data_IF_264624438543
#
_entry.id   IF_264624438543
#
_cell.length_a   1.000
_cell.length_b   1.000
_cell.length_c   1.000
_cell.angle_alpha   90.00
_cell.angle_beta   90.00
_cell.angle_gamma   90.00
#
_symmetry.space_group_name_H-M   'P 1'
#
loop_
_entity.id
_entity.type
_entity.pdbx_description
1 polymer ?
#
# COMPACT_ATOMS: atom_id res chain seq x y z
N UNK A 1 39.78 25.56 57.91
CA UNK A 1 39.65 23.85 57.92
C UNK A 1 38.35 23.28 57.90
N UNK A 2 38.04 22.83 56.68
CA UNK A 2 37.56 21.27 56.92
C UNK A 2 36.65 20.93 55.56
N UNK A 3 37.36 19.81 54.41
CA UNK A 3 36.55 19.33 53.60
C UNK A 3 35.53 18.13 54.12
N UNK A 4 34.81 18.27 52.86
CA UNK A 4 34.38 16.85 52.73
C UNK A 4 32.71 17.56 51.76
N UNK A 5 32.38 17.09 50.73
CA UNK A 5 32.18 15.87 50.02
C UNK A 5 31.01 15.77 49.72
N UNK A 6 30.28 15.95 48.61
CA UNK A 6 29.15 15.11 47.77
C UNK A 6 28.03 14.75 47.94
N UNK A 7 26.95 15.38 47.02
CA UNK A 7 25.61 14.79 46.56
C UNK A 7 25.31 14.94 45.47
N UNK A 8 25.81 13.87 44.62
CA UNK A 8 25.18 13.17 43.20
C UNK A 8 23.71 13.00 43.43
N UNK A 9 22.68 13.32 42.50
CA UNK A 9 21.48 12.35 41.88
C UNK A 9 20.53 13.39 41.52
N UNK A 10 19.65 13.78 40.18
CA UNK A 10 19.90 12.84 39.07
C UNK A 10 19.42 13.89 38.11
N UNK A 11 19.99 13.49 37.04
CA UNK A 11 19.66 13.97 35.62
C UNK A 11 18.42 13.67 35.26
N UNK A 12 17.49 14.11 35.62
CA UNK A 12 16.29 14.16 34.73
C UNK A 12 16.06 14.56 33.54
N UNK A 13 16.73 13.39 32.58
CA UNK A 13 17.05 13.32 31.16
C UNK A 13 15.53 12.89 30.73
N UNK A 14 13.98 13.51 30.58
CA UNK A 14 13.18 13.61 30.17
C UNK A 14 13.73 12.91 28.56
N UNK A 15 13.91 11.83 27.84
CA UNK A 15 13.51 11.04 26.83
C UNK A 15 12.29 10.98 27.07
N UNK A 16 11.58 12.15 26.94
CA UNK A 16 9.89 11.83 25.94
C UNK A 16 10.55 11.08 24.85
N UNK A 17 10.41 9.54 24.56
CA UNK A 17 10.79 9.46 22.97
C UNK A 17 10.13 10.52 21.96
N UNK A 18 10.98 10.66 21.43
CA UNK A 18 10.62 11.47 20.22
C UNK A 18 10.41 10.20 19.51
N UNK A 19 9.79 9.45 19.45
CA UNK A 19 8.64 7.93 18.18
C UNK A 19 9.12 9.08 16.98
N UNK A 20 10.44 8.82 16.09
CA UNK A 20 10.48 9.45 15.11
C UNK A 20 8.88 8.85 14.20
N UNK A 21 8.04 9.54 13.98
CA UNK A 21 7.30 9.34 12.48
C UNK A 21 7.78 9.03 11.93
N UNK A 22 7.74 7.64 11.68
CA UNK A 22 8.09 6.98 10.71
C UNK A 22 6.79 7.02 9.67
N UNK A 23 6.70 8.37 9.12
CA UNK A 23 5.83 8.68 7.98
C UNK A 23 6.11 7.28 6.93
N UNK A 24 5.81 5.91 6.64
CA UNK A 24 5.65 4.87 5.97
C UNK A 24 6.71 5.52 5.06
N UNK A 25 7.83 5.34 4.62
CA UNK A 25 8.53 5.66 3.20
C UNK A 25 7.69 4.83 2.33
N UNK A 26 7.22 5.95 1.12
CA UNK A 26 6.77 5.30 -0.23
C UNK A 26 7.75 4.16 -0.71
N UNK A 27 7.57 2.67 -1.04
CA UNK A 27 8.05 1.71 -1.42
C UNK A 27 8.17 1.48 -2.98
N UNK A 28 9.00 1.00 -3.86
CA UNK A 28 8.67 1.00 -5.21
C UNK A 28 7.25 0.19 -5.61
N UNK A 29 6.52 -0.16 -5.90
CA UNK A 29 5.46 -1.12 -6.40
C UNK A 29 6.30 -1.69 -7.80
N UNK A 30 6.78 -2.59 -7.95
CA UNK A 30 6.83 -3.36 -9.51
C UNK A 30 6.17 -2.89 -10.83
N UNK A 31 6.82 -2.75 -11.91
CA UNK A 31 5.45 -2.71 -13.07
C UNK A 31 4.89 -4.21 -12.77
N UNK A 32 3.44 -3.86 -13.34
CA UNK A 32 2.51 -5.25 -13.79
C UNK A 32 2.12 -5.40 -14.92
N UNK A 33 2.57 -6.09 -15.68
CA UNK A 33 1.72 -5.79 -17.18
C UNK A 33 1.56 -7.70 -17.92
N UNK A 34 0.55 -7.71 -17.40
CA UNK A 34 -0.33 -9.11 -17.94
C UNK A 34 -0.91 -8.75 -19.32
N UNK A 35 -1.11 -9.43 -20.23
CA UNK A 35 -1.65 -9.32 -21.63
C UNK A 35 -2.93 -8.43 -21.77
N UNK A 36 -2.45 -7.29 -21.65
CA UNK A 36 -3.96 -6.24 -22.30
C UNK A 36 -4.26 -5.15 -20.82
N UNK A 37 -3.04 -5.01 -20.16
CA UNK A 37 -3.38 -3.80 -18.90
C UNK A 37 -1.68 -3.93 -18.65
N UNK A 38 -1.64 -2.47 -18.27
CA UNK A 38 -0.14 -2.10 -17.30
C UNK A 38 -0.51 -1.68 -16.35
N UNK A 39 -0.02 -1.96 -15.20
CA UNK A 39 0.37 -1.19 -14.29
C UNK A 39 1.90 -0.37 -13.72
N UNK A 40 2.02 0.93 -14.28
CA UNK A 40 2.99 1.41 -13.59
C UNK A 40 3.59 2.44 -12.88
N UNK A 41 4.64 2.95 -12.27
CA UNK A 41 4.87 4.11 -11.91
C UNK A 41 4.19 3.96 -10.45
N UNK A 42 4.09 2.85 -9.98
CA UNK A 42 2.86 2.30 -8.87
C UNK A 42 3.95 2.71 -7.79
N UNK A 43 3.76 2.43 -6.45
CA UNK A 43 4.10 3.07 -5.00
C UNK A 43 3.19 2.31 -3.94
N UNK A 44 3.90 1.74 -3.12
CA UNK A 44 3.19 1.30 -1.52
C UNK A 44 3.68 1.79 -0.40
N UNK A 45 2.68 1.72 0.63
CA UNK A 45 3.29 2.00 2.18
C UNK A 45 2.45 1.52 3.34
N UNK A 46 2.71 1.09 4.02
CA UNK A 46 1.37 0.78 5.48
C UNK A 46 1.89 1.78 6.29
N UNK A 47 0.74 2.50 6.66
CA UNK A 47 0.47 3.52 7.41
C UNK A 47 0.78 3.32 8.86
N UNK A 48 1.06 3.86 9.75
CA UNK A 48 1.21 3.65 11.22
C UNK A 48 -0.43 3.42 11.80
N UNK A 49 -0.94 3.26 12.75
CA UNK A 49 -2.02 3.04 13.02
C UNK A 49 -2.80 4.75 13.36
N UNK A 50 -2.18 5.43 13.82
CA UNK A 50 -2.59 6.88 13.92
C UNK A 50 -3.02 7.67 12.74
N UNK A 51 -2.10 7.35 11.44
CA UNK A 51 -2.35 7.69 10.36
C UNK A 51 -3.31 6.83 9.48
N UNK A 52 -3.97 7.44 8.83
CA UNK A 52 -4.98 7.01 7.63
C UNK A 52 -5.08 5.42 7.86
N UNK A 53 -5.52 5.30 9.16
CA UNK A 53 -5.93 3.71 9.90
C UNK A 53 -4.98 2.54 10.04
N UNK A 54 -3.67 2.97 9.90
CA UNK A 54 -2.72 2.28 9.68
C UNK A 54 -2.97 0.93 8.39
N UNK A 55 -3.15 2.04 7.56
CA UNK A 55 -3.93 1.08 6.10
C UNK A 55 -2.27 0.31 5.68
N UNK A 56 -2.45 -0.14 4.45
CA UNK A 56 -2.12 -0.41 3.43
C UNK A 56 -2.13 0.86 2.17
N UNK A 57 -1.57 1.71 1.88
CA UNK A 57 -1.63 2.60 0.64
C UNK A 57 -0.69 2.28 -0.01
N UNK A 58 -1.65 2.33 -1.44
CA UNK A 58 -0.81 2.41 -2.87
C UNK A 58 -1.24 3.41 -3.95
N UNK A 59 -0.44 3.67 -5.22
CA UNK A 59 -0.89 4.40 -5.90
C UNK A 59 0.18 4.01 -7.27
N UNK A 60 -0.88 4.77 -8.47
CA UNK A 60 0.45 4.32 -9.85
C UNK A 60 -0.53 4.48 -10.81
N UNK A 61 0.20 4.15 -12.19
CA UNK A 61 -1.20 4.42 -13.24
C UNK A 61 -1.41 2.77 -14.38
N UNK A 62 -2.54 3.31 -14.20
CA UNK A 62 -3.03 1.88 -14.40
C UNK A 62 -3.60 2.24 -15.83
N UNK A 63 -2.97 1.61 -16.63
CA UNK A 63 -3.71 1.93 -18.43
C UNK A 63 -3.98 0.16 -18.94
N UNK A 64 -4.97 0.40 -19.73
CA UNK A 64 -5.81 -0.50 -20.88
C UNK A 64 -4.78 -0.17 -21.59
N UNK A 65 -3.80 -0.96 -22.00
CA UNK A 65 -3.07 -1.94 -22.59
C UNK A 65 -2.99 -2.07 -24.54
N UNK A 66 -3.96 -2.52 -24.82
CA UNK A 66 -5.12 -3.50 -25.84
C UNK A 66 -6.24 -2.80 -25.87
N UNK A 67 -6.33 -1.69 -26.44
CA UNK A 67 -7.50 -0.64 -26.27
C UNK A 67 -8.84 -1.41 -27.80
N UNK A 68 -8.48 -1.94 -28.18
CA UNK A 68 -8.92 -2.50 -29.78
C UNK A 68 -9.99 -3.85 -28.87
N UNK A 69 -9.84 -4.24 -27.92
CA UNK A 69 -10.36 -5.58 -27.20
C UNK A 69 -11.40 -5.49 -27.18
N UNK A 70 -12.35 -4.68 -26.89
CA UNK A 70 -13.35 -3.77 -26.04
C UNK A 70 -13.36 -4.05 -24.39
N UNK A 71 -12.31 -4.48 -23.69
CA UNK A 71 -12.54 -4.95 -22.61
C UNK A 71 -12.21 -3.83 -21.76
N UNK A 72 -12.36 -3.64 -20.44
CA UNK A 72 -11.50 -2.74 -19.11
C UNK A 72 -10.31 -3.70 -18.24
N UNK A 73 -9.71 -2.75 -17.82
CA UNK A 73 -8.69 -3.26 -17.02
C UNK A 73 -9.24 -2.54 -15.56
N UNK A 74 -8.73 -3.21 -14.23
CA UNK A 74 -8.76 -3.15 -13.28
C UNK A 74 -7.70 -3.21 -12.28
N UNK A 75 -7.41 -3.16 -10.74
CA UNK A 75 -6.67 -3.46 -9.59
C UNK A 75 -7.03 -4.12 -8.95
N UNK A 76 -6.88 -5.55 -8.28
CA UNK A 76 -7.06 -6.56 -7.50
C UNK A 76 -6.50 -5.97 -6.28
N UNK A 77 -6.79 -5.60 -4.96
CA UNK A 77 -6.14 -5.74 -3.60
C UNK A 77 -7.06 -6.27 -2.48
N UNK A 78 -6.09 -6.60 -1.83
CA UNK A 78 -6.71 -7.59 -0.35
C UNK A 78 -5.74 -6.84 0.78
N UNK A 79 -6.24 -6.96 2.01
CA UNK A 79 -5.18 -6.63 2.98
C UNK A 79 -6.10 -7.55 4.15
N UNK A 80 -5.36 -8.17 4.69
CA UNK A 80 -5.51 -9.33 5.89
C UNK A 80 -6.86 -8.82 6.55
N UNK A 81 -7.41 -10.21 6.49
CA UNK A 81 -8.75 -9.91 7.27
C UNK A 81 -10.26 -9.68 6.65
N UNK A 82 -9.62 -9.38 5.03
CA UNK A 82 -10.46 -9.00 4.22
C UNK A 82 -10.71 -9.80 2.68
N UNK A 83 -11.59 -9.80 2.36
CA UNK A 83 -11.63 -10.12 0.65
C UNK A 83 -11.28 -9.45 -0.43
N UNK A 84 -10.97 -9.83 -1.57
CA UNK A 84 -10.51 -8.79 -2.79
C UNK A 84 -11.55 -7.79 -3.23
N UNK A 85 -10.71 -6.24 -2.89
CA UNK A 85 -11.79 -5.38 -3.73
C UNK A 85 -10.76 -4.81 -5.05
N UNK A 86 -11.69 -4.45 -5.55
CA UNK A 86 -11.52 -4.30 -7.14
C UNK A 86 -11.87 -2.74 -7.30
N UNK A 87 -10.53 -2.01 -8.05
CA UNK A 87 -10.51 -0.82 -8.67
C UNK A 87 -10.41 -0.55 -9.85
N UNK A 88 -11.46 0.05 -10.85
CA UNK A 88 -11.79 0.24 -11.80
C UNK A 88 -10.96 0.71 -12.00
N UNK A 89 -10.26 0.57 -13.46
CA UNK A 89 -9.82 1.96 -14.49
C UNK A 89 -10.56 2.23 -15.74
N UNK A 90 -9.91 2.70 -16.56
CA UNK A 90 -11.14 3.28 -17.48
C UNK A 90 -10.71 2.61 -18.97
N UNK A 91 -11.25 2.26 -19.92
CA UNK A 91 -11.31 1.59 -21.14
C UNK A 91 -10.62 2.56 -22.05
N UNK A 92 -9.62 2.21 -22.98
CA UNK A 92 -8.37 2.88 -23.73
C UNK A 92 -8.16 4.38 -23.05
N UNK A 93 -8.07 4.12 -21.91
CA UNK A 93 -7.32 5.35 -20.71
C UNK A 93 -5.81 4.66 -20.51
N UNK A 94 -4.89 6.03 -19.62
CA UNK A 94 -4.47 5.62 -18.65
C UNK A 94 -4.93 6.29 -16.84
N UNK A 95 -5.41 5.84 -16.46
CA UNK A 95 -5.68 6.44 -14.90
C UNK A 95 -4.69 6.12 -14.18
N UNK A 96 -4.62 7.38 -13.13
CA UNK A 96 -4.15 7.08 -12.00
C UNK A 96 -4.99 6.81 -10.70
N UNK A 97 -4.80 6.33 -10.30
CA UNK A 97 -5.25 5.40 -8.79
C UNK A 97 -4.31 5.90 -7.57
N UNK A 98 -4.86 6.00 -6.72
CA UNK A 98 -4.72 6.24 -5.08
C UNK A 98 -5.56 5.59 -4.48
N UNK A 99 -5.37 4.82 -3.34
CA UNK A 99 -5.98 4.18 -2.39
C UNK A 99 -5.22 3.49 -1.04
N UNK A 100 -6.38 3.41 -0.06
CA UNK A 100 -5.81 2.97 1.16
C UNK A 100 -6.80 2.05 1.95
N UNK A 101 -6.21 0.91 1.25
CA UNK A 101 -7.17 -0.16 2.16
C UNK A 101 -6.54 -1.07 3.69
N UNK A 102 -7.48 -1.04 4.56
CA UNK A 102 -7.38 -1.15 6.17
C UNK A 102 -8.24 -2.36 6.89
N UNK A 103 -8.00 -3.11 7.57
CA UNK A 103 -9.18 -3.81 8.44
C UNK A 103 -9.42 -3.28 9.66
N UNK A 104 -10.96 -2.21 9.74
CA UNK A 104 -11.63 -2.04 11.17
C UNK A 104 -11.54 -2.65 12.47
N UNK A 105 -11.68 -3.95 12.21
CA UNK A 105 -10.81 -4.61 13.23
C UNK A 105 -9.96 -4.59 14.20
N UNK A 106 -8.83 -4.37 12.88
CA UNK A 106 -7.43 -4.20 13.27
C UNK A 106 -6.44 -3.23 13.50
N UNK A 107 -5.52 -2.97 14.16
CA UNK A 107 -4.90 -1.13 14.36
C UNK A 107 -3.76 -1.52 13.27
N UNK A 108 -3.58 -2.12 12.75
CA UNK A 108 -2.35 -1.70 11.71
C UNK A 108 -2.95 -3.18 10.62
N UNK A 109 -2.71 -3.08 9.87
CA UNK A 109 -2.63 -4.07 8.29
C UNK A 109 -0.91 -3.87 8.19
N UNK A 110 -0.61 -5.39 8.58
CA UNK A 110 0.40 -5.48 7.87
C UNK A 110 0.96 -6.85 6.63
N UNK A 111 0.18 -6.94 5.90
CA UNK A 111 -0.24 -8.15 4.83
C UNK A 111 -1.69 -7.72 3.81
N UNK A 112 -0.65 -7.16 3.05
CA UNK A 112 -1.17 -6.88 1.07
C UNK A 112 -0.87 -7.66 0.22
N UNK A 113 -1.73 -8.11 -0.30
CA UNK A 113 -1.91 -8.68 -1.88
C UNK A 113 -2.70 -7.70 -2.47
N UNK A 114 -1.66 -7.75 -3.94
CA UNK A 114 -2.09 -6.83 -5.55
C UNK A 114 -1.33 -7.17 -6.48
N UNK A 115 -2.13 -7.27 -7.65
CA UNK A 115 -2.21 -7.82 -8.60
C UNK A 115 -3.22 -6.65 -10.03
N UNK A 116 -2.82 -6.50 -10.71
CA UNK A 116 -3.67 -6.19 -11.99
C UNK A 116 -3.73 -7.09 -13.01
N UNK A 117 -5.29 -6.56 -13.61
CA UNK A 117 -6.19 -7.52 -14.84
C UNK A 117 -7.05 -7.38 -15.39
N UNK A 118 -6.83 -7.83 -16.49
CA UNK A 118 -8.13 -7.56 -17.51
C UNK A 118 -9.36 -7.91 -17.46
N UNK A 119 -10.20 -7.26 -17.70
CA UNK A 119 -11.48 -7.78 -17.53
C UNK A 119 -12.20 -8.45 -19.03
N UNK A 120 -12.20 -9.73 -19.11
CA UNK A 120 -12.44 -10.14 -19.96
C UNK A 120 -13.59 -10.51 -20.64
N UNK A 121 -14.90 -10.23 -19.41
CA UNK A 121 -16.15 -10.51 -19.56
C UNK A 121 -16.47 -12.11 -19.30
N UNK A 122 -17.53 -12.38 -18.73
CA UNK A 122 -18.28 -13.38 -17.58
C UNK A 122 -18.15 -14.41 -18.49
N UNK A 123 -17.77 -14.67 -19.68
CA UNK A 123 -17.60 -15.88 -20.63
C UNK A 123 -16.11 -16.78 -20.59
N UNK A 124 -15.03 -15.74 -19.98
CA UNK A 124 -13.89 -15.97 -20.02
C UNK A 124 -13.18 -15.59 -18.70
N UNK A 125 -12.14 -16.23 -18.23
CA UNK A 125 -11.13 -15.98 -17.05
C UNK A 125 -10.34 -14.46 -17.34
N UNK A 126 -10.47 -13.76 -16.48
CA UNK A 126 -9.87 -12.91 -16.33
C UNK A 126 -8.64 -13.00 -16.24
N UNK A 127 -7.30 -11.64 -17.38
CA UNK A 127 -6.01 -12.37 -17.41
C UNK A 127 -5.75 -11.13 -16.11
N UNK A 128 -4.89 -11.85 -15.18
CA UNK A 128 -4.16 -11.05 -13.67
C UNK A 128 -2.59 -11.46 -14.20
N UNK A 129 -2.28 -10.30 -13.15
CA UNK A 129 -0.58 -10.78 -12.89
C UNK A 129 -0.32 -11.70 -12.22
N UNK A 130 0.36 -12.31 -11.88
CA UNK A 130 0.93 -12.86 -10.45
C UNK A 130 0.59 -11.76 -9.32
N UNK A 131 0.31 -12.36 -8.38
CA UNK A 131 -0.36 -11.59 -7.09
C UNK A 131 1.26 -11.12 -6.33
N UNK A 132 1.36 -10.18 -6.19
CA UNK A 132 2.38 -9.39 -5.47
C UNK A 132 1.98 -9.40 -4.15
N UNK A 133 2.47 -9.48 -2.68
CA UNK A 133 2.60 -9.69 -1.71
C UNK A 133 3.76 -9.04 -0.90
N UNK A 134 3.16 -8.21 -0.03
CA UNK A 134 3.41 -6.97 0.60
C UNK A 134 3.59 -7.00 2.01
N UNK A 135 4.49 -6.45 2.65
CA UNK A 135 4.60 -6.29 4.25
C UNK A 135 5.81 -5.15 4.46
N UNK A 136 5.38 -4.36 5.39
CA UNK A 136 6.29 -3.15 6.08
C UNK A 136 7.58 -3.42 5.94
#
# INVERSE_FOLDING_TARGET
>A
MKTAMVGVVAAGVFLVGAGTPMAGSWHKLPRLTPTGVQFAQGQYRFNEAAQNHGSFEWSGQLKDALPGDNNNVYMLVRVEGHDWVRYDGKQRQTVFLHHSNWDGAQRYTDDADLRACRDRGTLRPDNCSPTRHFRP
#
